data_IF_976671628209
#
_entry.id   IF_976671628209
#
_cell.length_a   1.000
_cell.length_b   1.000
_cell.length_c   1.000
_cell.angle_alpha   90.00
_cell.angle_beta   90.00
_cell.angle_gamma   90.00
#
_symmetry.space_group_name_H-M   'P 1'
#
loop_
_entity.id
_entity.type
_entity.pdbx_description
1 polymer ?
#
# COMPACT_ATOMS: atom_id res chain seq x y z
N UNK A 1 12.05 7.99 4.27
CA UNK A 1 11.15 7.97 3.37
C UNK A 1 9.89 9.06 3.67
N UNK A 2 9.61 8.81 4.96
CA UNK A 2 8.31 10.16 5.44
C UNK A 2 8.68 11.26 6.00
N UNK A 3 9.69 11.12 6.26
CA UNK A 3 10.32 12.85 6.38
C UNK A 3 10.05 14.03 5.40
N UNK A 4 10.08 13.69 4.64
CA UNK A 4 10.00 14.86 3.36
C UNK A 4 8.65 15.20 2.75
N UNK A 5 8.56 16.55 3.32
CA UNK A 5 7.21 16.86 3.14
C UNK A 5 7.17 17.78 1.83
N UNK A 6 5.99 17.62 1.04
CA UNK A 6 5.28 16.82 1.53
C UNK A 6 5.31 15.25 1.08
N UNK A 7 4.83 14.78 1.81
CA UNK A 7 5.01 13.05 1.46
C UNK A 7 5.06 12.68 0.04
N UNK A 8 5.48 12.19 -0.77
CA UNK A 8 5.86 11.31 -1.96
C UNK A 8 4.94 10.51 -1.43
N UNK A 9 3.53 10.28 -2.98
CA UNK A 9 2.64 9.25 -2.85
C UNK A 9 3.16 7.96 -3.20
N UNK A 10 3.26 6.87 -2.51
CA UNK A 10 3.55 5.53 -2.59
C UNK A 10 2.60 4.65 -2.83
N UNK A 11 2.74 4.31 -4.58
CA UNK A 11 2.13 3.16 -5.11
C UNK A 11 2.34 2.16 -4.59
N UNK A 12 1.38 1.02 -4.21
CA UNK A 12 1.29 -0.33 -4.41
C UNK A 12 0.92 -1.11 -4.90
N UNK A 13 1.79 -1.61 -6.08
CA UNK A 13 1.27 -3.19 -6.99
C UNK A 13 1.11 -4.38 -6.63
N UNK A 14 0.14 -4.57 -6.19
CA UNK A 14 -0.53 -5.72 -5.67
C UNK A 14 0.07 -7.19 -6.87
N UNK A 15 0.92 -8.20 -6.77
CA UNK A 15 0.77 -9.48 -7.69
C UNK A 15 -0.54 -9.98 -7.86
N UNK A 16 -0.99 -10.55 -9.07
CA UNK A 16 -2.35 -11.07 -9.06
C UNK A 16 -2.70 -12.48 -8.12
N UNK A 17 -1.93 -12.65 -7.91
CA UNK A 17 -1.94 -14.17 -6.92
C UNK A 17 -1.40 -13.56 -5.60
N UNK A 18 -1.49 -12.66 -4.73
CA UNK A 18 -1.05 -12.02 -3.73
C UNK A 18 -2.50 -12.24 -2.92
N UNK A 19 -2.27 -12.99 -1.73
CA UNK A 19 -3.54 -13.12 -0.65
C UNK A 19 -3.84 -11.71 -0.55
N UNK A 20 -5.38 -11.69 0.44
CA UNK A 20 -5.30 -10.31 1.02
C UNK A 20 -4.71 -10.47 1.65
N UNK A 21 -4.56 -11.05 2.68
CA UNK A 21 -3.46 -11.05 4.26
C UNK A 21 -2.13 -10.26 3.98
N UNK A 22 -1.49 -10.62 2.90
CA UNK A 22 -0.53 -10.27 2.68
C UNK A 22 0.04 -8.99 2.56
N UNK A 23 -1.38 -8.10 1.72
CA UNK A 23 -1.68 -6.52 1.14
C UNK A 23 -2.10 -6.06 2.77
N UNK A 24 -2.75 -6.63 3.48
CA UNK A 24 -3.36 -6.11 4.07
C UNK A 24 -1.59 -5.91 5.59
N UNK A 25 -1.32 -6.86 5.80
CA UNK A 25 0.56 -6.32 6.27
C UNK A 25 1.41 -5.49 5.74
N UNK A 26 1.25 -6.10 4.47
CA UNK A 26 1.83 -4.43 4.07
C UNK A 26 1.00 -3.21 4.47
N UNK A 27 0.32 -2.78 3.92
CA UNK A 27 -0.87 -1.77 4.64
C UNK A 27 -0.57 -1.19 6.11
N UNK A 28 -0.90 -2.54 6.71
CA UNK A 28 -0.68 -1.86 8.14
C UNK A 28 0.92 -1.83 8.76
N UNK A 29 2.23 -2.44 7.83
CA UNK A 29 3.42 -2.39 7.92
C UNK A 29 3.86 -0.54 7.53
N UNK A 30 3.05 -0.25 6.57
CA UNK A 30 3.33 0.81 5.98
C UNK A 30 2.20 2.43 6.34
N UNK A 31 1.72 2.32 7.08
CA UNK A 31 0.47 2.84 8.48
C UNK A 31 1.59 3.41 9.49
N UNK A 32 1.79 2.35 9.82
CA UNK A 32 2.79 2.24 11.23
C UNK A 32 4.51 2.73 10.96
N UNK A 33 4.95 2.75 9.57
CA UNK A 33 5.87 3.98 9.42
C UNK A 33 5.36 5.17 8.95
N UNK A 34 4.78 5.61 9.02
CA UNK A 34 4.26 7.20 8.83
C UNK A 34 4.09 7.31 7.67
N UNK A 35 3.60 6.63 6.84
CA UNK A 35 3.60 6.38 5.65
C UNK A 35 1.54 6.58 5.46
N UNK A 36 0.89 7.68 5.43
CA UNK A 36 -0.42 8.07 5.07
C UNK A 36 -0.74 8.41 3.87
N UNK A 37 -0.08 8.77 3.01
CA UNK A 37 -0.01 8.46 1.32
C UNK A 37 -0.08 7.45 0.54
N UNK A 38 -0.47 6.29 0.85
CA UNK A 38 -0.47 5.34 0.21
C UNK A 38 -1.89 5.05 -0.86
N UNK A 39 -1.38 4.54 -2.12
CA UNK A 39 -2.31 4.07 -3.17
C UNK A 39 -2.35 2.86 -3.67
N UNK A 40 -2.97 1.58 -3.24
CA UNK A 40 -3.29 0.35 -3.90
C UNK A 40 -3.29 0.81 -5.32
N UNK A 41 -2.90 0.43 -6.43
CA UNK A 41 -2.66 0.12 -8.06
C UNK A 41 -2.99 -1.56 -8.06
N UNK A 42 -4.11 -1.38 -9.03
CA UNK A 42 -4.43 -3.22 -9.38
C UNK A 42 -5.51 -4.01 -8.13
N UNK A 43 -6.22 -2.58 -7.46
CA UNK A 43 -7.34 -3.12 -6.33
C UNK A 43 -8.61 -3.51 -7.50
N UNK A 44 -8.69 -3.36 -8.55
CA UNK A 44 -9.92 -4.22 -9.66
C UNK A 44 -9.23 -5.82 -9.35
N UNK A 45 -8.47 -6.35 -8.63
CA UNK A 45 -7.79 -7.99 -8.48
C UNK A 45 -8.46 -8.29 -6.85
N UNK A 46 -9.05 -7.42 -6.38
CA UNK A 46 -9.84 -7.40 -4.83
C UNK A 46 -11.20 -7.39 -5.12
N UNK A 47 -11.75 -6.81 -6.04
CA UNK A 47 -13.24 -6.40 -6.57
C UNK A 47 -13.61 -7.78 -7.30
N UNK A 48 -13.67 -9.23 -7.12
CA UNK A 48 -14.79 -9.78 -7.51
C UNK A 48 -14.72 -11.17 -6.12
#
# INVERSE_FOLDING_TARGET
AAATQPQPELHIRSHAKAKYEAVALVMASAQRLGLNKLGIVGSEQFVN
#
